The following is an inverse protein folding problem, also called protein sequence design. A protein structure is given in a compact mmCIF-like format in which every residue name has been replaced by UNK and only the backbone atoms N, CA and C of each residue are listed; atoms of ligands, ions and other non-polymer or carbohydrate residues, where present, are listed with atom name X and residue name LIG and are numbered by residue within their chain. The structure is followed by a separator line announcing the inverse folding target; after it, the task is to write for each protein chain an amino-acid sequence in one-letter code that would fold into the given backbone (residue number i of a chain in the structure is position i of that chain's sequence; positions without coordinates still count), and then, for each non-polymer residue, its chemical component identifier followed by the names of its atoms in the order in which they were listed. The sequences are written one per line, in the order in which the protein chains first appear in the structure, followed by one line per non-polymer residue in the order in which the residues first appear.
data_IF_872373921573
#
_entry.id   IF_872373921573
#
_cell.length_a   1.000
_cell.length_b   1.000
_cell.length_c   1.000
_cell.angle_alpha   90.00
_cell.angle_beta   90.00
_cell.angle_gamma   90.00
#
_symmetry.space_group_name_H-M   'P 1'
#
loop_
_entity.id
_entity.type
_entity.pdbx_description
1 polymer ?
#
# COMPACT_ATOMS: atom_id res chain seq x y z
N UNK A 1 -27.56 -7.60 -11.72
CA UNK A 1 -26.16 -7.10 -12.01
C UNK A 1 -25.03 -8.16 -11.39
N UNK A 2 -24.52 -8.31 -12.39
CA UNK A 2 -23.14 -9.96 -11.70
C UNK A 2 -21.92 -8.71 -11.09
N UNK A 3 -22.30 -8.62 -9.30
CA UNK A 3 -20.93 -7.67 -9.13
C UNK A 3 -19.59 -8.49 -9.00
N UNK A 4 -19.42 -9.62 -9.71
CA UNK A 4 -18.21 -9.88 -9.73
C UNK A 4 -17.46 -9.02 -11.17
N UNK A 5 -18.25 -9.40 -12.03
CA UNK A 5 -18.11 -8.83 -13.69
C UNK A 5 -18.26 -7.38 -13.48
N UNK A 6 -18.99 -6.79 -12.62
CA UNK A 6 -18.69 -5.12 -12.23
C UNK A 6 -17.24 -4.80 -12.17
N UNK A 7 -17.01 -5.47 -11.14
CA UNK A 7 -15.65 -5.12 -10.17
C UNK A 7 -14.33 -5.30 -11.18
N UNK A 8 -14.53 -6.89 -11.56
CA UNK A 8 -13.63 -7.16 -12.90
C UNK A 8 -13.52 -6.10 -14.18
N UNK A 9 -14.38 -5.43 -14.59
CA UNK A 9 -14.52 -5.06 -15.66
C UNK A 9 -13.69 -3.69 -15.25
N UNK A 10 -14.23 -3.08 -14.07
CA UNK A 10 -13.24 -1.73 -13.41
C UNK A 10 -11.59 -2.11 -13.20
N UNK A 11 -10.99 -3.16 -12.65
CA UNK A 11 -9.86 -3.52 -13.06
C UNK A 11 -9.18 -3.84 -13.98
N UNK A 12 -9.49 -4.30 -14.72
CA UNK A 12 -9.55 -4.70 -16.32
C UNK A 12 -9.82 -3.80 -17.08
N UNK A 13 -10.65 -2.65 -16.88
CA UNK A 13 -10.38 -1.14 -17.97
C UNK A 13 -9.34 -0.89 -18.47
N UNK A 14 -9.06 -0.85 -19.50
CA UNK A 14 -7.75 0.10 -20.56
C UNK A 14 -7.29 1.12 -19.67
N UNK A 15 -5.71 0.90 -19.66
CA UNK A 15 -5.37 1.97 -18.63
C UNK A 15 -5.11 3.23 -19.91
N UNK A 16 -5.30 4.68 -19.62
CA UNK A 16 -5.44 6.09 -19.99
C UNK A 16 -4.20 5.84 -20.96
N UNK A 17 -3.10 5.29 -20.60
CA UNK A 17 -1.79 5.50 -21.74
C UNK A 17 -1.59 4.44 -22.69
N UNK A 18 -3.22 3.46 -22.95
CA UNK A 18 -3.08 2.45 -24.45
C UNK A 18 -2.81 1.71 -23.73
N UNK A 19 -1.86 1.00 -24.76
CA UNK A 19 -0.94 -0.47 -24.92
C UNK A 19 0.19 -0.16 -24.01
N UNK A 20 0.83 0.79 -23.89
CA UNK A 20 2.12 1.22 -23.72
C UNK A 20 1.86 0.83 -21.37
N UNK A 21 2.55 0.18 -20.87
CA UNK A 21 2.08 -0.59 -19.47
C UNK A 21 2.98 1.23 -18.59
N UNK A 22 2.40 1.75 -17.78
CA UNK A 22 2.86 2.94 -17.10
C UNK A 22 2.89 1.94 -15.46
N UNK A 23 4.23 3.04 -14.84
CA UNK A 23 4.63 2.37 -13.72
C UNK A 23 4.19 4.02 -12.67
N UNK A 24 3.84 3.86 -11.48
CA UNK A 24 3.86 4.58 -10.66
C UNK A 24 4.45 4.20 -8.86
N UNK A 25 5.06 4.73 -8.08
CA UNK A 25 5.70 4.84 -6.53
C UNK A 25 4.59 5.20 -5.54
N UNK A 26 4.57 4.75 -4.34
CA UNK A 26 3.86 5.55 -3.75
C UNK A 26 5.00 5.33 -2.38
N UNK A 27 6.16 6.59 -1.66
CA UNK A 27 6.59 6.48 -1.05
C UNK A 27 6.17 6.99 0.55
N UNK A 28 6.36 6.70 1.30
CA UNK A 28 6.04 7.19 3.02
C UNK A 28 7.30 7.76 3.54
N UNK A 29 7.15 8.84 4.30
CA UNK A 29 8.28 9.64 5.52
C UNK A 29 7.62 9.35 6.70
N UNK A 30 8.47 8.99 8.14
CA UNK A 30 8.14 9.96 9.14
C UNK A 30 9.34 11.00 8.73
N UNK A 31 8.60 12.63 9.94
CA UNK A 31 9.01 13.55 9.97
C UNK A 31 9.20 14.00 11.53
N UNK A 32 10.74 14.13 12.05
CA UNK A 32 10.92 14.81 13.27
C UNK A 32 10.84 16.23 13.35
N UNK A 33 11.05 16.39 14.39
CA UNK A 33 11.57 17.95 15.00
C UNK A 33 12.99 17.47 15.49
N UNK A 34 14.39 18.46 16.01
CA UNK A 34 15.15 18.72 15.90
C UNK A 34 15.31 18.37 17.80
N UNK A 35 14.60 18.10 18.30
CA UNK A 35 14.35 17.29 19.89
C UNK A 35 14.45 15.60 19.64
N UNK A 36 13.88 15.14 18.55
CA UNK A 36 13.97 13.71 18.15
C UNK A 36 12.71 13.57 18.28
N UNK A 37 11.43 14.37 18.05
CA UNK A 37 9.91 13.99 18.56
C UNK A 37 9.52 13.98 17.28
N UNK A 38 8.55 12.93 16.96
CA UNK A 38 7.90 13.11 15.65
C UNK A 38 6.81 14.33 15.76
N UNK A 39 6.76 14.96 14.93
CA UNK A 39 5.99 16.23 15.00
C UNK A 39 4.60 15.58 14.72
N UNK A 40 3.36 16.16 15.65
CA UNK A 40 1.77 16.40 15.65
C UNK A 40 1.31 16.25 14.15
N UNK A 41 0.64 15.16 14.14
CA UNK A 41 -0.40 14.59 13.13
C UNK A 41 -1.51 16.29 12.62
N UNK A 42 -2.35 16.17 13.50
CA UNK A 42 -3.43 17.51 13.22
C UNK A 42 -3.00 18.66 13.31
N UNK A 43 -3.31 19.66 12.95
CA UNK A 43 -3.49 20.91 13.08
C UNK A 43 -3.32 21.47 14.61
N UNK A 44 -1.65 21.68 15.34
CA UNK A 44 -1.94 22.45 16.49
C UNK A 44 -1.10 23.77 16.20
N UNK A 45 0.03 24.19 17.90
CA UNK A 45 0.49 25.84 17.75
C UNK A 45 1.65 24.92 16.97
N UNK A 46 2.36 23.78 17.15
CA UNK A 46 3.61 23.40 16.55
C UNK A 46 2.80 23.22 14.91
N UNK A 47 4.34 22.69 14.17
CA UNK A 47 4.02 22.57 12.76
C UNK A 47 3.75 21.12 12.34
N UNK A 48 2.82 20.76 11.99
CA UNK A 48 2.11 19.36 11.78
C UNK A 48 2.38 18.84 10.48
N UNK A 49 2.14 17.58 10.33
CA UNK A 49 2.27 16.69 9.54
C UNK A 49 1.00 17.60 8.59
N UNK A 50 -0.24 17.54 9.18
CA UNK A 50 -1.24 18.07 8.37
C UNK A 50 -0.45 19.53 7.46
N UNK A 51 -0.33 20.65 8.08
CA UNK A 51 0.24 21.57 7.48
C UNK A 51 1.55 21.17 6.79
N UNK A 52 2.32 20.49 6.80
CA UNK A 52 3.72 20.03 5.66
C UNK A 52 2.80 19.39 4.74
N UNK A 53 1.83 19.01 4.61
CA UNK A 53 1.52 18.37 3.71
C UNK A 53 0.25 19.62 2.97
N UNK A 54 -0.13 20.00 3.58
CA UNK A 54 -0.52 21.67 2.62
C UNK A 54 0.63 22.25 2.00
N UNK A 55 1.51 22.47 2.37
CA UNK A 55 2.96 23.46 1.90
C UNK A 55 3.15 22.49 0.86
N UNK A 56 3.37 21.24 0.81
CA UNK A 56 3.55 20.08 -0.13
C UNK A 56 2.93 20.75 -1.60
N UNK A 57 1.77 20.54 -1.25
CA UNK A 57 0.67 20.67 -2.19
C UNK A 57 0.79 21.72 -2.64
N UNK A 58 0.87 23.14 -1.87
CA UNK A 58 1.34 24.42 -2.59
C UNK A 58 1.97 24.61 -3.04
N UNK A 59 3.63 24.06 -3.00
CA UNK A 59 4.48 24.15 -3.40
C UNK A 59 4.80 23.15 -5.32
N UNK A 60 3.98 22.73 -5.24
CA UNK A 60 3.62 21.76 -6.95
C UNK A 60 2.10 22.51 -7.28
N UNK A 61 1.95 23.82 -7.20
CA UNK A 61 0.61 24.10 -8.00
C UNK A 61 0.88 24.44 -9.28
N UNK A 62 2.29 24.85 -9.71
CA UNK A 62 2.73 25.19 -11.23
C UNK A 62 3.10 24.30 -11.85
N UNK A 63 3.62 22.77 -11.26
CA UNK A 63 4.25 21.86 -11.51
C UNK A 63 3.03 21.17 -12.79
N UNK A 64 4.04 21.20 -14.46
CA UNK A 64 3.31 20.72 -15.39
C UNK A 64 2.53 19.16 -15.01
N UNK A 65 3.03 17.92 -13.78
CA UNK A 65 2.97 17.14 -14.14
C UNK A 65 2.77 16.92 -11.93
N UNK A 66 1.34 16.78 -11.50
CA UNK A 66 1.11 16.73 -10.25
C UNK A 66 1.12 15.93 -9.58
N UNK A 67 2.05 15.46 -8.39
CA UNK A 67 2.28 14.47 -8.23
C UNK A 67 1.00 14.45 -7.04
N UNK A 68 0.37 12.75 -6.47
CA UNK A 68 -0.35 13.18 -5.44
C UNK A 68 0.04 12.91 -3.82
N UNK A 69 -0.65 13.99 -3.13
CA UNK A 69 0.49 13.79 -1.75
C UNK A 69 -1.09 13.37 -0.68
N UNK A 70 -0.42 12.54 0.52
CA UNK A 70 -1.34 12.02 1.43
C UNK A 70 -1.07 12.12 2.41
N UNK A 71 -1.97 12.06 3.69
CA UNK A 71 -1.47 11.75 4.81
C UNK A 71 -2.03 10.37 5.67
N UNK A 72 -1.26 9.81 6.17
CA UNK A 72 -1.39 8.24 6.54
C UNK A 72 -2.27 8.47 7.97
N UNK A 73 -2.65 7.45 8.44
CA UNK A 73 -3.37 7.98 9.79
C UNK A 73 -2.76 8.56 10.93
N UNK A 74 -1.49 7.95 10.60
CA UNK A 74 -0.06 8.63 12.18
C UNK A 74 0.31 9.33 11.36
N UNK A 75 0.17 10.66 10.63
CA UNK A 75 0.89 11.60 10.38
C UNK A 75 1.63 11.09 9.59
N UNK A 76 2.11 9.96 8.90
CA UNK A 76 3.26 9.76 7.99
C UNK A 76 2.85 10.80 6.39
N UNK A 77 3.63 11.40 5.95
CA UNK A 77 3.61 12.00 4.38
C UNK A 77 3.78 10.98 3.15
N UNK A 78 2.88 11.05 2.43
CA UNK A 78 2.94 9.77 1.47
C UNK A 78 2.97 10.59 0.08
N UNK A 79 4.01 10.13 -0.63
CA UNK A 79 4.01 11.22 -2.07
C UNK A 79 4.10 9.83 -2.80
N UNK A 80 3.23 10.32 -4.10
CA UNK A 80 2.79 9.35 -4.90
C UNK A 80 2.49 9.79 -6.89
N UNK A 81 4.50 9.06 -7.09
CA UNK A 81 4.50 9.52 -8.61
C UNK A 81 3.37 9.53 -9.35
N UNK A 82 3.40 10.36 -10.40
CA UNK A 82 2.75 10.51 -11.37
C UNK A 82 2.62 8.93 -12.34
N UNK A 83 1.83 8.09 -13.07
CA UNK A 83 2.16 7.22 -13.80
C UNK A 83 3.00 7.77 -15.23
N UNK A 84 4.63 6.79 -15.23
CA UNK A 84 5.44 6.77 -16.09
C UNK A 84 6.00 5.85 -16.77
N UNK A 85 6.36 5.72 -18.10
CA UNK A 85 7.24 4.65 -18.80
C UNK A 85 8.08 4.30 -18.58
N UNK A 86 9.09 5.38 -18.05
CA UNK A 86 10.49 4.74 -17.45
C UNK A 86 10.65 5.30 -15.83
N UNK A 87 11.13 4.67 -15.22
CA UNK A 87 12.03 4.46 -14.51
C UNK A 87 12.61 5.86 -13.76
N UNK A 88 13.33 6.50 -14.65
CA UNK A 88 14.12 7.83 -14.79
C UNK A 88 13.15 8.81 -14.70
N UNK A 89 11.90 8.76 -15.84
CA UNK A 89 10.90 9.81 -15.18
C UNK A 89 10.28 9.98 -13.79
N UNK A 90 10.15 8.26 -13.54
CA UNK A 90 9.77 7.84 -11.96
C UNK A 90 10.81 9.11 -10.72
N UNK A 91 11.89 8.89 -11.55
CA UNK A 91 13.07 9.39 -10.54
C UNK A 91 13.40 11.25 -10.40
N UNK A 92 13.54 11.50 -11.91
CA UNK A 92 12.80 12.92 -12.01
C UNK A 92 11.84 13.59 -11.21
N UNK A 93 11.15 12.89 -11.04
CA UNK A 93 9.91 13.48 -10.04
C UNK A 93 10.10 12.90 -8.44
N UNK A 94 10.55 12.32 -8.29
CA UNK A 94 11.07 12.14 -6.65
C UNK A 94 12.24 13.03 -6.51
N UNK A 95 12.61 13.49 -7.17
CA UNK A 95 14.08 14.26 -7.13
C UNK A 95 13.06 15.77 -6.79
N UNK A 96 12.32 15.93 -7.77
CA UNK A 96 11.46 17.14 -7.44
C UNK A 96 10.80 17.11 -6.16
N UNK A 97 10.53 16.30 -5.38
CA UNK A 97 9.47 15.92 -4.34
C UNK A 97 10.75 16.05 -3.01
N UNK A 98 12.13 15.29 -3.47
CA UNK A 98 13.20 15.60 -1.93
C UNK A 98 13.34 17.15 -1.98
N UNK A 99 13.38 18.05 -3.24
CA UNK A 99 14.13 18.81 -2.71
C UNK A 99 12.79 19.55 -2.66
N UNK A 100 11.75 19.67 -2.44
CA UNK A 100 10.53 20.51 -2.02
C UNK A 100 10.41 20.27 -0.61
N UNK A 101 10.38 19.05 -0.10
CA UNK A 101 10.27 18.31 1.05
C UNK A 101 11.58 19.06 2.07
N UNK A 102 12.65 18.69 1.25
CA UNK A 102 13.82 19.36 1.79
C UNK A 102 13.69 20.94 2.52
N UNK A 103 13.25 21.94 1.18
CA UNK A 103 13.30 23.38 1.40
C UNK A 103 12.21 23.26 2.91
N UNK A 104 11.48 22.71 2.86
CA UNK A 104 10.08 23.28 3.98
C UNK A 104 10.91 22.35 5.40
N UNK A 105 11.51 20.93 5.65
CA UNK A 105 12.25 20.99 6.17
C UNK A 105 13.25 21.61 7.13
N UNK A 106 14.25 22.50 5.66
CA UNK A 106 14.80 23.22 6.54
C UNK A 106 14.56 24.19 7.17
N UNK A 107 13.51 25.34 6.93
CA UNK A 107 12.48 26.08 6.91
C UNK A 107 12.15 26.10 8.49
N UNK A 108 11.71 24.68 8.73
CA UNK A 108 11.11 24.65 10.03
C UNK A 108 11.97 23.71 10.84
N UNK A 109 13.41 23.46 10.77
CA UNK A 109 14.05 22.76 11.68
C UNK A 109 13.42 21.42 11.60
N UNK A 110 13.28 20.50 10.85
CA UNK A 110 12.61 19.17 11.11
C UNK A 110 13.83 18.68 9.89
N UNK A 111 13.48 17.13 10.59
CA UNK A 111 14.55 15.96 9.85
C UNK A 111 13.01 15.04 9.26
N UNK A 112 13.44 14.26 8.23
CA UNK A 112 13.04 12.78 7.34
C UNK A 112 13.40 11.23 8.46
N UNK A 113 13.19 10.60 8.80
CA UNK A 113 13.88 9.11 8.67
C UNK A 113 13.64 8.04 7.91
N UNK A 114 14.36 8.03 6.96
CA UNK A 114 14.28 6.26 6.27
C UNK A 114 14.00 5.35 6.67
N UNK A 115 12.41 4.99 7.64
CA UNK A 115 12.91 3.67 8.16
C UNK A 115 11.16 2.99 7.87
N UNK A 116 11.16 1.56 8.05
CA UNK A 116 9.74 1.15 7.33
C UNK A 116 8.98 0.64 8.98
N UNK A 117 9.61 1.17 9.64
CA UNK A 117 9.26 0.98 11.21
C UNK A 117 9.43 2.26 12.19
N UNK A 118 8.78 3.04 12.86
CA UNK A 118 8.89 3.73 13.69
C UNK A 118 9.56 3.27 14.98
N UNK A 119 11.25 4.14 15.11
CA UNK A 119 12.01 3.50 16.12
C UNK A 119 11.25 3.78 17.53
N UNK A 120 11.01 4.80 18.01
CA UNK A 120 10.84 5.35 19.25
C UNK A 120 9.05 5.21 19.97
N UNK A 121 8.17 5.87 18.89
CA UNK A 121 7.20 5.65 19.72
C UNK A 121 6.31 4.49 19.71
N UNK A 122 5.60 4.08 20.99
CA UNK A 122 4.44 2.95 20.73
C UNK A 122 3.08 3.95 19.56
N UNK A 123 2.23 2.90 19.13
CA UNK A 123 0.82 3.37 18.55
C UNK A 123 0.33 4.31 19.60
N UNK A 124 0.13 4.13 20.46
CA UNK A 124 -0.53 4.76 21.72
C UNK A 124 -0.34 6.29 22.06
N UNK A 125 0.82 6.57 21.60
CA UNK A 125 1.65 7.79 21.73
C UNK A 125 1.80 8.80 20.65
N UNK A 126 1.25 7.87 19.56
CA UNK A 126 1.02 8.86 18.31
C UNK A 126 -0.56 8.79 17.78
N UNK A 127 -1.28 10.20 17.60
CA UNK A 127 -2.42 10.27 17.54
C UNK A 127 -2.85 10.31 16.12
N UNK A 128 -4.34 9.82 15.75
CA UNK A 128 -4.81 9.65 14.39
C UNK A 128 -4.77 10.97 13.88
N UNK A 129 -4.51 11.21 12.35
CA UNK A 129 -5.17 12.31 11.57
C UNK A 129 -6.61 12.36 11.56
N UNK A 130 -7.17 13.45 12.20
CA UNK A 130 -9.16 13.94 12.17
C UNK A 130 -9.80 13.52 11.25
N UNK A 131 -9.82 12.38 10.69
CA UNK A 131 -10.64 11.90 10.35
C UNK A 131 -11.11 10.26 10.42
N UNK A 132 -12.78 10.89 10.07
CA UNK A 132 -14.04 9.41 10.60
C UNK A 132 -13.59 7.85 9.75
N UNK A 133 -12.69 7.83 8.37
CA UNK A 133 -11.89 6.74 8.14
C UNK A 133 -11.26 6.22 9.11
N UNK A 134 -10.23 7.05 9.25
CA UNK A 134 -9.49 5.91 10.24
C UNK A 134 -9.53 5.90 11.62
N UNK A 135 -10.29 6.41 12.25
CA UNK A 135 -10.97 6.29 13.55
C UNK A 135 -12.02 4.88 13.37
N UNK A 136 -13.07 4.54 12.54
CA UNK A 136 -13.47 3.21 11.94
C UNK A 136 -12.49 2.07 11.70
N UNK A 137 -11.55 2.76 11.07
CA UNK A 137 -10.25 1.61 10.59
C UNK A 137 -9.55 1.15 12.00
N UNK A 138 -9.53 2.03 12.98
CA UNK A 138 -8.95 1.39 13.89
C UNK A 138 -9.79 0.94 14.79
N UNK A 139 -10.92 1.11 15.08
CA UNK A 139 -12.35 0.16 15.65
C UNK A 139 -11.88 -0.80 15.23
N UNK A 140 -11.73 -1.37 14.03
CA UNK A 140 -11.67 -2.50 13.54
C UNK A 140 -11.41 -3.40 13.33
N UNK A 141 -9.80 -2.98 13.51
CA UNK A 141 -8.59 -3.35 13.47
C UNK A 141 -7.93 -3.42 15.15
N UNK A 142 -8.50 -2.88 16.12
CA UNK A 142 -8.12 -3.50 17.52
C UNK A 142 -8.88 -4.57 17.67
N UNK A 143 -9.79 -5.40 17.16
CA UNK A 143 -11.02 -6.17 16.85
C UNK A 143 -10.20 -7.63 16.37
N UNK A 144 -9.40 -7.25 15.18
CA UNK A 144 -8.97 -8.29 14.08
C UNK A 144 -7.49 -9.21 14.07
N UNK A 145 -6.71 -8.26 14.89
CA UNK A 145 -5.16 -8.83 14.94
C UNK A 145 -4.94 -7.69 16.03
N UNK A 146 -3.65 -8.06 16.13
CA UNK A 146 -3.04 -7.64 17.52
C UNK A 146 -1.99 -6.47 16.97
N UNK A 147 -1.96 -6.25 16.08
CA UNK A 147 -0.98 -5.26 15.34
C UNK A 147 -0.92 -4.06 14.15
N UNK A 148 -3.15 -4.21 14.22
CA UNK A 148 -3.66 -3.22 13.74
C UNK A 148 -3.11 -1.71 13.71
N UNK A 149 -3.15 -1.08 15.04
CA UNK A 149 -2.45 0.02 15.81
C UNK A 149 -0.98 0.32 15.08
N UNK A 150 -0.06 -0.65 15.08
CA UNK A 150 0.97 -0.41 14.67
C UNK A 150 1.33 -0.13 13.25
N UNK A 151 1.06 -1.34 12.46
CA UNK A 151 0.27 -1.16 10.74
C UNK A 151 0.28 0.41 10.23
N UNK A 152 -0.79 0.85 11.36
CA UNK A 152 -1.73 2.19 10.56
C UNK A 152 -0.60 3.56 10.67
N UNK A 153 -0.47 3.18 12.24
CA UNK A 153 0.53 4.74 13.14
C UNK A 153 1.80 4.62 12.88
N UNK A 154 2.77 3.14 12.58
CA UNK A 154 4.48 3.09 13.07
C UNK A 154 4.90 2.41 11.62
N UNK A 155 4.72 2.21 10.56
CA UNK A 155 5.06 1.85 9.88
C UNK A 155 4.64 3.12 8.23
N UNK A 156 5.89 2.44 7.78
CA UNK A 156 6.07 3.24 6.41
C UNK A 156 6.53 2.71 5.34
N UNK A 157 6.42 2.37 3.79
CA UNK A 157 6.64 1.73 2.70
C UNK A 157 7.22 2.55 1.50
N UNK A 158 7.61 1.51 0.54
CA UNK A 158 7.20 2.38 -0.85
C UNK A 158 6.00 1.11 -1.03
N UNK A 159 5.27 1.37 -2.25
CA UNK A 159 4.57 0.72 -3.10
C UNK A 159 4.49 0.80 -4.41
N UNK A 160 4.66 -0.44 -5.16
CA UNK A 160 4.96 0.20 -6.84
C UNK A 160 3.56 -0.64 -7.65
N UNK A 161 3.32 0.48 -8.13
CA UNK A 161 1.98 0.46 -9.19
C UNK A 161 2.59 -0.27 -10.86
N UNK A 162 1.39 -0.65 -11.32
CA UNK A 162 2.14 -1.26 -12.31
C UNK A 162 0.50 -1.56 -13.13
N UNK A 163 0.53 -0.90 -14.40
CA UNK A 163 -0.72 -1.45 -15.02
C UNK A 163 -0.78 -2.50 -15.66
N UNK A 164 -2.14 -3.21 -15.95
CA UNK A 164 -2.52 -4.14 -16.69
C UNK A 164 -3.04 -4.30 -17.86
N UNK A 165 -2.30 -5.13 -18.83
CA UNK A 165 -2.30 -5.13 -20.04
C UNK A 165 -3.78 -6.14 -20.27
N UNK A 166 -3.83 -7.26 -19.44
CA UNK A 166 -4.89 -7.97 -20.15
C UNK A 166 -5.23 -8.53 -18.50
N UNK A 167 -6.29 -9.71 -18.84
CA UNK A 167 -6.55 -10.15 -17.50
C UNK A 167 -5.55 -11.66 -17.48
N UNK A 168 -5.10 -12.21 -18.05
CA UNK A 168 -3.36 -12.81 -18.17
C UNK A 168 -2.74 -12.64 -17.93
N UNK A 169 -2.35 -10.98 -18.32
CA UNK A 169 -1.47 -10.38 -17.58
C UNK A 169 -1.63 -9.87 -16.13
N UNK A 170 -2.71 -9.67 -15.92
CA UNK A 170 -2.87 -9.16 -14.16
C UNK A 170 -2.30 -10.23 -13.48
N UNK A 171 -3.26 -11.45 -13.86
CA UNK A 171 -3.29 -12.92 -13.11
C UNK A 171 -1.86 -13.30 -13.13
N UNK A 172 -1.09 -13.59 -14.01
CA UNK A 172 0.38 -13.81 -14.23
C UNK A 172 1.30 -12.97 -12.91
N UNK A 173 1.32 -11.54 -13.00
CA UNK A 173 1.66 -11.02 -12.47
C UNK A 173 1.43 -10.57 -11.03
N UNK A 174 0.31 -11.10 -10.64
CA UNK A 174 -0.05 -10.85 -8.98
C UNK A 174 0.45 -12.29 -7.90
N UNK A 175 0.15 -13.23 -9.39
CA UNK A 175 0.85 -14.78 -8.87
C UNK A 175 2.16 -14.34 -8.68
N UNK A 176 3.00 -14.01 -9.66
CA UNK A 176 4.25 -13.78 -9.41
C UNK A 176 4.72 -13.05 -8.61
N UNK A 177 3.98 -11.97 -8.31
CA UNK A 177 4.54 -11.02 -7.12
C UNK A 177 4.11 -11.49 -5.93
N UNK A 178 2.70 -12.04 -6.07
CA UNK A 178 2.52 -12.50 -4.35
C UNK A 178 3.94 -14.06 -4.03
N UNK A 179 4.35 -14.63 -4.92
CA UNK A 179 5.65 -15.70 -4.73
C UNK A 179 6.78 -15.04 -4.28
N UNK A 180 7.26 -14.17 -5.35
CA UNK A 180 8.26 -12.74 -4.79
C UNK A 180 8.21 -12.67 -3.87
N UNK A 181 7.37 -12.27 -2.65
CA UNK A 181 6.88 -10.93 -1.54
C UNK A 181 7.87 -11.74 -0.90
N UNK A 182 7.96 -13.21 -0.66
CA UNK A 182 8.98 -13.28 1.04
C UNK A 182 10.02 -13.04 0.53
N UNK A 183 10.70 -13.25 -0.09
CA UNK A 183 12.51 -12.50 -0.78
C UNK A 183 12.00 -11.26 -1.17
N UNK A 184 11.41 -10.64 -1.51
CA UNK A 184 11.38 -8.78 -1.27
C UNK A 184 11.37 -8.24 -0.10
N UNK A 185 10.53 -8.75 0.79
CA UNK A 185 10.65 -8.11 1.97
C UNK A 185 11.54 -8.54 3.05
N UNK A 186 12.15 -9.59 2.75
CA UNK A 186 13.81 -9.90 3.39
C UNK A 186 14.77 -8.75 2.54
N UNK A 187 14.92 -8.67 1.31
CA UNK A 187 15.83 -8.21 0.48
C UNK A 187 15.68 -6.61 0.80
N UNK A 188 14.66 -6.11 1.41
CA UNK A 188 14.58 -4.67 1.32
C UNK A 188 13.91 -4.21 3.19
N UNK A 189 14.21 -5.34 3.78
CA UNK A 189 13.88 -4.72 5.41
C UNK A 189 15.19 -4.22 6.06
N UNK A 190 14.09 -3.06 6.46
CA UNK A 190 14.36 -1.63 7.07
C UNK A 190 13.83 -0.73 8.19
N UNK A 191 13.63 -1.80 9.49
CA UNK A 191 13.20 -1.75 10.20
C UNK A 191 13.65 -2.13 11.39
N UNK A 192 15.49 -1.26 11.77
CA UNK A 192 15.79 -1.90 12.56
C UNK A 192 15.81 -1.58 14.29
N UNK A 193 14.59 -0.97 14.36
CA UNK A 193 14.38 -0.56 15.98
C UNK A 193 12.84 -0.50 15.77
N UNK A 194 12.45 -0.95 17.08
CA UNK A 194 10.93 -0.38 17.76
C UNK A 194 10.96 -0.48 19.08
N UNK A 195 9.91 0.76 19.62
CA UNK A 195 10.07 1.01 20.67
C UNK A 195 11.08 1.47 21.67
N UNK A 196 11.97 1.78 21.01
CA UNK A 196 13.69 2.50 21.38
C UNK A 196 14.49 1.49 21.66
N UNK A 197 14.09 -0.06 21.43
CA UNK A 197 14.82 -1.70 21.27
C UNK A 197 14.97 -1.92 19.65
N UNK A 198 16.31 -2.43 19.92
CA UNK A 198 16.47 -3.16 18.13
C UNK A 198 15.49 -4.19 18.14
N UNK A 199 15.26 -4.65 16.55
CA UNK A 199 14.20 -5.54 16.52
C UNK A 199 14.57 -6.90 16.40
N UNK A 200 16.03 -6.94 16.87
CA UNK A 200 16.86 -8.37 16.62
C UNK A 200 16.53 -8.70 15.65
N UNK A 201 16.20 -10.25 15.21
CA UNK A 201 15.81 -11.08 13.99
C UNK A 201 14.31 -10.96 13.55
N UNK A 202 13.58 -10.28 14.55
CA UNK A 202 11.77 -9.83 13.60
C UNK A 202 11.67 -8.80 12.68
N UNK A 203 11.17 -9.14 11.41
CA UNK A 203 11.04 -8.82 10.41
C UNK A 203 9.55 -8.00 10.73
N UNK A 204 9.39 -6.74 11.83
CA UNK A 204 8.87 -6.21 12.11
C UNK A 204 7.50 -5.80 11.42
N UNK A 205 7.85 -4.98 10.41
CA UNK A 205 6.41 -4.12 9.22
C UNK A 205 5.77 -5.36 8.85
N UNK A 206 6.23 -6.25 8.19
CA UNK A 206 5.81 -7.63 7.57
C UNK A 206 4.73 -8.49 8.71
N UNK A 207 5.38 -8.36 9.72
CA UNK A 207 4.61 -9.33 10.87
C UNK A 207 3.35 -8.63 11.39
N UNK A 208 3.98 -7.19 11.58
CA UNK A 208 2.35 -6.11 11.19
C UNK A 208 1.34 -5.92 10.52
N UNK A 209 1.77 -6.34 9.08
CA UNK A 209 0.65 -6.56 7.93
C UNK A 209 -0.26 -8.04 8.12
N UNK A 210 0.68 -9.20 8.12
CA UNK A 210 0.14 -10.35 8.41
C UNK A 210 -0.51 -10.85 9.77
N UNK A 211 -0.46 -9.75 10.74
CA UNK A 211 -1.60 -9.43 11.86
C UNK A 211 -2.63 -8.60 12.31
N UNK A 212 -2.57 -8.14 11.11
CA UNK A 212 -3.76 -6.47 11.72
C UNK A 212 -5.25 -6.80 10.86
N UNK A 213 -5.48 -7.87 10.03
CA UNK A 213 -6.49 -8.78 9.60
C UNK A 213 -6.69 -9.71 8.91
N UNK A 214 -7.02 -10.64 9.04
CA UNK A 214 -6.70 -11.85 8.66
C UNK A 214 -7.97 -12.64 6.97
N UNK A 215 -8.90 -11.10 6.86
CA UNK A 215 -10.00 -11.18 5.71
C UNK A 215 -9.45 -10.22 4.62
N UNK A 216 -8.56 -9.30 4.87
CA UNK A 216 -8.06 -8.74 3.93
C UNK A 216 -6.37 -8.42 3.72
N UNK A 217 -5.87 -8.49 4.24
CA UNK A 217 -4.06 -8.73 4.64
C UNK A 217 -3.26 -9.94 4.64
N UNK A 218 -2.36 -10.00 4.27
CA UNK A 218 -1.28 -11.26 4.36
C UNK A 218 -1.47 -11.37 3.04
N UNK A 219 -0.43 -12.69 2.21
CA UNK A 219 -0.32 -13.07 0.61
C UNK A 219 -1.60 -13.46 0.47
N UNK A 220 -1.67 -13.76 -1.42
CA UNK A 220 -3.00 -14.34 -1.79
C UNK A 220 -3.18 -15.73 -1.49
N UNK A 221 -1.95 -16.45 -1.25
CA UNK A 221 -1.92 -17.36 -0.64
C UNK A 221 -2.80 -17.97 1.00
N UNK A 222 -2.51 -17.06 1.62
CA UNK A 222 -3.32 -17.23 2.54
C UNK A 222 -4.86 -17.19 2.33
N UNK A 223 -5.29 -16.75 1.54
CA UNK A 223 -6.82 -16.66 0.87
C UNK A 223 -7.48 -17.60 0.16
N UNK A 224 -6.25 -18.87 -0.16
CA UNK A 224 -6.75 -19.87 -0.66
C UNK A 224 -6.61 -19.64 -2.16
N UNK A 225 -5.62 -19.03 -2.49
CA UNK A 225 -5.49 -18.69 -4.04
C UNK A 225 -3.61 -18.99 -4.02
N UNK A 226 -3.81 -20.56 -4.68
CA UNK A 226 -1.95 -21.27 -4.92
C UNK A 226 -1.96 -21.04 -6.28
N UNK A 227 -1.81 -20.59 -7.49
CA UNK A 227 -2.23 -20.43 -8.86
C UNK A 227 -2.49 -19.52 -9.53
N UNK A 228 -2.36 -19.03 -10.59
CA UNK A 228 -2.56 -17.84 -11.55
C UNK A 228 -3.85 -18.28 -11.96
N UNK A 229 -4.66 -19.00 -11.91
CA UNK A 229 -5.72 -19.76 -12.53
C UNK A 229 -7.13 -18.99 -11.52
N UNK A 230 -7.99 -18.21 -12.37
CA UNK A 230 -9.01 -17.61 -11.77
C UNK A 230 -8.63 -16.90 -10.58
N UNK A 231 -7.53 -16.33 -10.46
CA UNK A 231 -6.70 -15.59 -9.70
C UNK A 231 -7.52 -14.16 -9.46
N UNK A 232 -7.63 -13.45 -10.19
CA UNK A 232 -8.98 -12.23 -10.08
C UNK A 232 -10.28 -12.64 -10.16
N UNK A 233 -10.44 -13.98 -10.34
CA UNK A 233 -11.71 -14.43 -9.24
C UNK A 233 -12.04 -14.36 -8.44
N UNK A 234 -11.42 -15.35 -7.76
CA UNK A 234 -10.66 -15.33 -6.46
C UNK A 234 -10.73 -14.11 -5.47
N UNK A 235 -10.21 -13.25 -5.68
CA UNK A 235 -9.30 -12.02 -5.37
C UNK A 235 -10.41 -10.99 -5.37
N UNK A 236 -11.53 -11.27 -6.23
CA UNK A 236 -13.03 -10.98 -6.04
C UNK A 236 -14.21 -11.09 -5.49
N UNK A 237 -13.45 -12.18 -4.86
CA UNK A 237 -14.01 -12.95 -3.48
C UNK A 237 -13.63 -12.52 -2.01
N UNK A 238 -12.55 -12.23 -2.09
CA UNK A 238 -11.80 -11.45 -0.94
C UNK A 238 -12.75 -10.55 -0.59
N UNK A 239 -12.63 -9.21 -1.75
CA UNK A 239 -13.04 -7.87 -2.05
C UNK A 239 -14.65 -7.99 -1.34
N UNK A 240 -15.60 -9.05 -1.64
CA UNK A 240 -17.00 -8.87 -1.52
C UNK A 240 -17.07 -10.01 -0.46
N UNK A 241 -15.73 -10.28 0.24
CA UNK A 241 -16.39 -11.39 1.48
C UNK A 241 -15.86 -10.59 3.11
N UNK A 242 -14.77 -9.41 2.56
CA UNK A 242 -14.33 -8.75 3.42
C UNK A 242 -15.28 -7.91 4.46
N UNK A 243 -15.59 -7.99 5.87
CA UNK A 243 -16.37 -7.16 6.60
C UNK A 243 -15.95 -5.47 5.69
N UNK A 244 -16.75 -4.96 5.65
CA UNK A 244 -16.38 -3.17 5.46
C UNK A 244 -16.03 -2.52 6.63
N UNK A 245 -14.92 -1.76 6.58
CA UNK A 245 -14.40 -0.68 7.21
C UNK A 245 -14.87 0.37 7.55
N UNK A 246 -15.39 0.81 6.48
CA UNK A 246 -16.24 1.94 6.36
C UNK A 246 -17.19 1.89 4.96
N UNK A 247 -18.10 2.39 5.16
CA UNK A 247 -19.14 3.26 3.63
C UNK A 247 -19.13 4.30 3.39
N UNK A 248 -19.30 4.66 2.27
CA UNK A 248 -20.13 6.14 1.93
C UNK A 248 -21.66 6.45 1.39
N UNK A 249 -22.05 7.42 1.99
CA UNK A 249 -23.55 7.62 1.76
C UNK A 249 -23.75 8.06 0.42
N UNK A 250 -25.05 8.65 -0.64
CA UNK A 250 -24.99 9.33 -1.31
C UNK A 250 -24.41 10.05 -1.46
N UNK A 251 -24.18 11.69 -0.69
CA UNK A 251 -23.28 12.87 -0.28
C UNK A 251 -21.80 12.17 0.01
N UNK A 252 -21.37 11.22 -0.49
CA UNK A 252 -19.85 10.80 -0.32
C UNK A 252 -19.51 10.61 1.33
N UNK A 253 -20.52 11.00 2.40
CA UNK A 253 -19.98 11.15 4.18
C UNK A 253 -19.76 9.69 4.77
N UNK A 254 -18.40 9.05 5.16
CA UNK A 254 -18.15 8.15 5.70
C UNK A 254 -19.43 7.46 7.11
N UNK A 255 -19.73 6.42 6.67
CA UNK A 255 -20.29 5.64 7.62
C UNK A 255 -19.61 4.57 7.94
N UNK A 256 -20.28 4.01 9.31
CA UNK A 256 -19.94 2.76 9.82
C UNK A 256 -21.10 2.14 9.35
N UNK A 257 -20.70 0.79 8.94
CA UNK A 257 -21.67 -0.36 7.67
C UNK A 257 -21.55 -1.78 8.63
N UNK A 258 -22.45 -2.32 9.72
CA UNK A 258 -22.13 -3.80 10.01
C UNK A 258 -22.65 -4.60 9.22
N UNK A 259 -21.45 -5.15 8.04
CA UNK A 259 -21.52 -5.91 6.76
C UNK A 259 -20.64 -6.01 6.37
N UNK A 260 -20.69 -6.84 5.42
CA UNK A 260 -19.64 -7.01 4.26
C UNK A 260 -19.72 -5.86 3.18
N UNK A 261 -18.18 -5.97 2.07
CA UNK A 261 -18.26 -4.78 1.01
C UNK A 261 -20.07 -5.45 0.49
N UNK A 262 -19.49 -6.77 0.01
CA UNK A 262 -20.90 -7.21 -0.52
C UNK A 262 -22.31 -6.73 -0.50
N UNK A 263 -22.44 -6.66 0.78
CA UNK A 263 -24.05 -6.36 1.24
C UNK A 263 -24.23 -5.01 1.14
N UNK A 264 -23.24 -4.24 1.61
CA UNK A 264 -22.69 -2.83 0.78
C UNK A 264 -23.35 -2.63 -1.04
N UNK A 265 -22.19 -3.19 -1.27
CA UNK A 265 -22.24 -2.96 -2.81
C UNK A 265 -23.94 -3.33 -3.27
N UNK A 266 -24.19 -4.62 -2.67
CA UNK A 266 -25.90 -4.84 -2.92
C UNK A 266 -26.80 -4.02 -2.88
N UNK A 267 -27.27 -3.40 -1.67
CA UNK A 267 -27.28 -2.05 -1.51
C UNK A 267 -27.36 -1.26 -2.11
N UNK A 268 -26.33 -0.95 -2.47
CA UNK A 268 -25.99 0.33 -3.05
C UNK A 268 -26.74 0.14 -5.07
N UNK A 269 -26.86 -0.60 -5.43
CA UNK A 269 -27.10 -2.12 -6.88
C UNK A 269 -28.36 -1.69 -7.01
N UNK A 270 -29.14 -2.08 -5.58
CA UNK A 270 -30.74 -2.14 -5.41
C UNK A 270 -31.24 -0.56 -5.21
N UNK A 271 -30.69 0.64 -5.14
CA UNK A 271 -30.95 1.80 -4.93
C UNK A 271 -30.86 2.21 -6.23
N UNK A 272 -29.87 1.80 -7.34
CA UNK A 272 -29.82 2.55 -8.12
C UNK A 272 -28.33 3.58 -8.13
N UNK A 273 -27.43 3.22 -7.03
CA UNK A 273 -26.64 4.12 -6.95
C UNK A 273 -24.89 3.81 -6.61
N UNK A 274 -24.96 2.38 -7.42
CA UNK A 274 -23.57 1.95 -7.27
C UNK A 274 -22.94 2.65 -8.52
N UNK A 275 -21.46 2.84 -8.30
CA UNK A 275 -21.02 3.15 -9.42
C UNK A 275 -19.37 3.09 -8.98
N UNK A 276 -18.64 3.72 -10.28
CA UNK A 276 -17.50 3.06 -10.26
C UNK A 276 -16.68 3.52 -9.10
N UNK A 277 -16.68 5.00 -8.58
CA UNK A 277 -16.21 5.02 -7.03
C UNK A 277 -16.70 4.35 -6.05
N UNK A 278 -17.64 3.85 -6.00
CA UNK A 278 -18.38 2.80 -4.80
C UNK A 278 -17.12 2.05 -4.75
N UNK A 279 -16.97 1.08 -6.32
CA UNK A 279 -16.61 0.19 -6.24
C UNK A 279 -14.81 -0.10 -5.88
N UNK A 280 -14.35 1.03 -6.30
CA UNK A 280 -13.25 1.38 -5.64
C UNK A 280 -12.72 1.85 -4.62
N UNK A 281 -14.06 2.28 -4.03
CA UNK A 281 -13.93 2.38 -2.45
C UNK A 281 -13.80 1.18 -1.73
N UNK A 282 -14.33 -0.05 -2.20
CA UNK A 282 -14.50 -1.73 -1.67
C UNK A 282 -13.08 -2.10 -1.94
N UNK A 283 -12.27 -1.33 -3.38
CA UNK A 283 -10.96 -2.26 -3.76
C UNK A 283 -10.01 -1.41 -2.65
N UNK A 284 -10.38 -0.32 -2.62
CA UNK A 284 -9.61 0.37 -1.51
C UNK A 284 -9.23 -0.10 0.20
N UNK A 285 -9.86 -1.15 0.18
CA UNK A 285 -10.39 -2.15 1.50
C UNK A 285 -9.56 -2.93 2.15
N UNK A 286 -9.08 -3.65 0.42
CA UNK A 286 -8.46 -4.85 1.33
C UNK A 286 -6.62 -4.04 0.99
N UNK A 287 -5.98 -4.98 1.87
CA UNK A 287 -4.37 -4.70 1.66
C UNK A 287 -3.85 -5.69 1.83
N UNK A 288 -4.07 -6.94 0.85
CA UNK A 288 -2.41 -8.00 0.81
C UNK A 288 -1.88 -7.78 0.40
N UNK A 289 -0.76 -8.19 -0.09
CA UNK A 289 0.98 -7.83 -0.38
C UNK A 289 0.49 -7.48 -1.69
N UNK A 290 -0.30 -8.16 -2.33
CA UNK A 290 -0.62 -7.87 -3.99
C UNK A 290 -2.11 -6.96 -4.22
N UNK A 291 -2.06 -6.04 -4.79
CA UNK A 291 -3.87 -5.26 -4.44
C UNK A 291 -3.76 -5.46 -6.08
N UNK A 292 -5.15 -5.57 -6.76
CA UNK A 292 -5.74 -4.86 -7.42
C UNK A 292 -6.51 -3.54 -7.16
N UNK A 293 -6.11 -2.43 -8.63
CA UNK A 293 -6.81 -1.26 -8.63
C UNK A 293 -6.88 -1.66 -9.65
N UNK A 294 -8.06 -0.40 -10.08
CA UNK A 294 -8.82 0.23 -11.59
C UNK A 294 -7.47 0.12 -12.18
N UNK A 295 -7.32 -0.78 -13.41
CA UNK A 295 -6.03 -1.07 -14.76
C UNK A 295 -4.94 -1.27 -13.72
N UNK A 296 -4.62 -1.73 -12.50
CA UNK A 296 -3.35 -1.24 -11.72
C UNK A 296 -3.25 -2.82 -11.28
N UNK A 297 -2.07 -3.37 -11.35
CA UNK A 297 -1.76 -4.07 -10.24
C UNK A 297 -0.75 -3.09 -8.77
N UNK A 298 -1.34 -3.32 -7.91
CA UNK A 298 -0.26 -2.38 -6.51
C UNK A 298 0.25 -3.85 -5.87
N UNK A 299 1.62 -3.49 -5.63
CA UNK A 299 2.91 -4.50 -4.48
C UNK A 299 3.04 -3.28 -3.83
N UNK A 300 2.79 -4.13 -2.71
CA UNK A 300 2.90 -3.51 -1.15
C UNK A 300 3.86 -3.89 -0.18
N UNK A 301 4.60 -5.17 -0.87
CA UNK A 301 5.37 -6.04 0.47
C UNK A 301 7.12 -5.15 1.04
N UNK A 302 7.38 -4.01 -0.17
CA UNK A 302 8.57 -3.23 0.15
C UNK A 302 8.71 -2.74 1.11
N UNK A 303 9.38 -2.33 2.18
CA UNK A 303 9.59 -1.23 3.40
C UNK A 303 9.96 -0.29 2.76
N UNK A 304 9.65 1.22 3.53
CA UNK A 304 10.20 2.22 2.86
C UNK A 304 12.02 1.93 2.98
N UNK A 305 13.33 2.23 1.51
CA UNK A 305 14.03 1.97 1.70
C UNK A 305 15.35 3.41 2.52
N UNK A 306 16.25 2.84 2.42
CA UNK A 306 17.35 4.14 3.11
C UNK A 306 17.29 5.52 1.51
N UNK A 307 17.44 6.40 2.33
CA UNK A 307 17.98 7.40 1.04
C UNK A 307 19.03 7.11 0.27
N UNK A 308 18.54 7.29 -1.33
CA UNK A 308 19.21 6.95 -2.12
C UNK A 308 19.05 5.87 -3.02
N UNK A 309 18.10 4.82 -2.44
CA UNK A 309 18.14 3.37 -2.64
C UNK A 309 16.32 3.50 -2.99
N UNK A 310 15.55 4.72 -2.84
CA UNK A 310 14.21 4.55 -3.02
C UNK A 310 13.55 3.53 -4.01
N UNK A 311 14.22 3.81 -5.50
CA UNK A 311 13.57 3.33 -6.66
C UNK A 311 14.67 1.83 -6.85
N UNK A 312 15.09 1.32 -5.95
CA UNK A 312 15.51 -0.29 -5.87
C UNK A 312 13.88 -0.85 -5.94
N UNK A 313 13.51 -1.16 -5.06
CA UNK A 313 11.91 -1.81 -5.04
C UNK A 313 11.43 -1.65 -6.53
N UNK A 314 11.03 -0.47 -7.03
CA UNK A 314 10.29 -0.08 -8.31
C UNK A 314 11.57 -0.93 -9.34
N UNK A 315 12.48 -0.96 -9.32
CA UNK A 315 13.88 -1.52 -10.63
C UNK A 315 13.37 -2.83 -10.53
N UNK A 316 13.59 -3.53 -9.24
CA UNK A 316 13.68 -5.30 -9.04
C UNK A 316 11.93 -5.32 -9.67
N UNK A 317 10.71 -5.04 -8.97
CA UNK A 317 9.64 -5.32 -9.57
C UNK A 317 9.54 -5.06 -11.24
N UNK A 318 9.64 -3.98 -11.60
CA UNK A 318 9.65 -3.95 -12.94
C UNK A 318 10.34 -4.77 -13.75
N UNK A 319 11.54 -4.90 -13.73
CA UNK A 319 12.57 -6.15 -14.02
C UNK A 319 12.10 -7.47 -14.19
N UNK A 320 11.52 -7.69 -13.26
CA UNK A 320 10.75 -9.06 -12.75
C UNK A 320 9.30 -8.80 -13.82
N UNK A 321 8.94 -8.58 -13.65
CA UNK A 321 7.54 -8.47 -14.19
C UNK A 321 7.02 -7.86 -15.58
N UNK A 322 7.28 -7.09 -16.12
CA UNK A 322 7.28 -6.34 -17.38
C UNK A 322 8.13 -7.28 -18.00
N UNK A 323 9.01 -7.58 -18.68
CA UNK A 323 9.79 -8.35 -19.33
C UNK A 323 9.22 -10.30 -19.63
N UNK A 324 8.49 -10.39 -20.45
CA UNK A 324 7.99 -11.93 -20.69
C UNK A 324 8.81 -12.49 -20.42
N UNK A 325 9.87 -12.54 -21.05
CA UNK A 325 10.82 -14.20 -20.81
C UNK A 325 11.41 -14.02 -19.72
N UNK A 326 11.17 -13.30 -18.71
CA UNK A 326 11.48 -13.42 -17.22
C UNK A 326 10.33 -14.06 -16.87
N UNK A 327 8.86 -13.43 -16.67
CA UNK A 327 7.76 -14.13 -15.91
C UNK A 327 7.80 -15.44 -16.72
N UNK A 328 8.26 -15.45 -18.08
CA UNK A 328 8.19 -17.19 -18.37
C UNK A 328 9.01 -18.11 -17.40
N UNK A 329 10.31 -18.02 -17.31
CA UNK A 329 11.00 -18.07 -16.32
C UNK A 329 10.54 -18.62 -14.98
N UNK A 330 10.35 -17.08 -14.49
CA UNK A 330 9.42 -17.09 -12.71
C UNK A 330 8.25 -18.23 -13.06
N UNK A 331 7.65 -18.28 -13.87
CA UNK A 331 6.31 -18.89 -13.68
C UNK A 331 6.70 -20.28 -13.78
N UNK A 332 7.93 -21.22 -14.38
CA UNK A 332 8.83 -22.02 -14.58
C UNK A 332 8.79 -22.60 -12.45
N UNK A 333 9.93 -21.85 -12.80
CA UNK A 333 10.24 -21.73 -10.78
C UNK A 333 9.06 -22.04 -9.89
N UNK A 334 8.06 -20.83 -10.03
CA UNK A 334 7.02 -20.89 -9.08
C UNK A 334 5.83 -21.63 -8.94
N UNK A 335 5.45 -21.70 -10.23
CA UNK A 335 4.45 -22.91 -10.61
C UNK A 335 5.21 -24.78 -10.23
N UNK A 336 6.43 -24.67 -9.53
CA UNK A 336 6.68 -25.96 -9.35
C UNK A 336 6.78 -25.90 -8.30
N UNK A 337 6.86 -25.13 -7.14
CA UNK A 337 5.87 -24.73 -6.16
C UNK A 337 5.39 -25.75 -5.52
N UNK A 338 5.50 -26.71 -4.68
CA UNK A 338 4.70 -27.32 -3.63
C UNK A 338 3.94 -26.23 -2.37
N UNK A 339 2.57 -26.24 -1.92
CA UNK A 339 1.95 -25.14 -1.07
C UNK A 339 3.03 -25.50 0.51
N UNK A 340 3.74 -26.68 0.40
CA UNK A 340 4.25 -26.76 1.86
C UNK A 340 5.68 -25.75 1.48
N UNK A 341 6.25 -25.35 0.26
CA UNK A 341 7.28 -24.85 0.34
C UNK A 341 6.99 -23.37 0.13
N UNK A 342 5.78 -22.75 -0.35
CA UNK A 342 5.02 -22.04 -0.10
C UNK A 342 5.13 -21.26 0.94
N UNK A 343 4.35 -22.30 1.79
CA UNK A 343 4.48 -22.04 3.07
C UNK A 343 5.23 -21.90 3.89
N UNK A 344 6.78 -22.54 3.76
CA UNK A 344 7.66 -22.31 4.39
C UNK A 344 8.52 -21.07 3.76
N UNK A 345 8.42 -20.52 3.12
CA UNK A 345 8.89 -19.47 2.10
C UNK A 345 8.29 -17.84 2.65
N UNK A 346 7.09 -18.38 2.88
CA UNK A 346 6.20 -17.06 3.50
C UNK A 346 6.29 -16.75 4.99
N UNK A 347 6.70 -17.90 6.03
CA UNK A 347 7.39 -18.55 7.17
C UNK A 347 8.44 -17.57 7.37
N UNK A 348 9.35 -17.93 6.39
CA UNK A 348 11.14 -17.08 6.58
C UNK A 348 10.91 -15.79 6.48
N UNK A 349 10.08 -15.05 5.77
CA UNK A 349 10.23 -13.89 5.83
C UNK A 349 9.35 -13.37 7.03
N UNK A 350 9.31 -13.37 7.70
CA UNK A 350 8.85 -12.97 8.88
C UNK A 350 10.19 -13.11 10.17
N UNK A 351 11.55 -13.39 9.97
CA UNK A 351 12.62 -14.02 10.41
C UNK A 351 13.85 -12.99 9.79
N UNK A 352 14.57 -12.15 9.93
CA UNK A 352 16.15 -11.94 9.59
C UNK A 352 17.33 -12.38 9.90
N UNK A 353 16.63 -13.61 10.43
CA UNK A 353 18.13 -14.90 10.78
C UNK A 353 18.71 -14.96 8.94
N UNK A 354 19.41 -14.49 8.41
CA UNK A 354 20.14 -15.01 7.41
C UNK A 354 21.16 -15.50 7.43
#
# INVERSE_FOLDING_TARGET
MDLKKEIKSIILASPEAGNDRMIGIELEDFIYDKNSRRIPVNPCSEYSASALLKDLIGLQKNDKYKAYYSIEPGGKIEWASTPRRSLHDVQNELNNHQKRLKTLLTNHQLDKIDLSVEPIYLPNEIDFIDHKKYELMHKLFSLTGKHGPWMMRNTTSIQVNIDILSKTDAEEMAFLADCLTPFCVLLFANGPFMAGNPANNSNHRYNFWNDTDPSRCGNLFDHDIHNKDQLLDKFVDIVLDAPSIFTVSIGNDIKKFDGSLKQWLQALEKSGLLDEHKINIALHQIFTNVRFKKHVLEIRGTDRPPKGFELAPAAFWVGLLNVDSIRDQLMKIFSGWSQDERKIANANACILNL
#
